data_IF_223937275279
#
_entry.id   IF_223937275279
#
_cell.length_a   1.000
_cell.length_b   1.000
_cell.length_c   1.000
_cell.angle_alpha   90.00
_cell.angle_beta   90.00
_cell.angle_gamma   90.00
#
_symmetry.space_group_name_H-M   'P 1'
#
loop_
_entity.id
_entity.type
_entity.pdbx_description
1 polymer ?
#
# COMPACT_ATOMS: atom_id res chain seq x y z
N UNK A 1 -55.32 15.69 -52.02
CA UNK A 1 -54.92 17.06 -51.63
C UNK A 1 -54.47 17.08 -50.50
N UNK A 2 -53.29 17.50 -49.83
CA UNK A 2 -51.96 16.76 -48.94
C UNK A 2 -52.43 17.06 -47.34
N UNK A 3 -51.84 16.25 -46.51
CA UNK A 3 -51.83 15.88 -45.12
C UNK A 3 -50.41 17.28 -45.25
N UNK A 4 -50.91 17.52 -44.35
CA UNK A 4 -49.92 18.51 -43.31
C UNK A 4 -48.95 17.01 -42.59
N UNK A 5 -47.32 17.55 -42.89
CA UNK A 5 -46.24 16.80 -42.55
C UNK A 5 -46.08 16.81 -40.69
N UNK A 6 -45.88 15.87 -40.53
CA UNK A 6 -45.49 15.33 -39.18
C UNK A 6 -43.99 15.38 -39.19
N UNK A 7 -43.33 16.84 -39.06
CA UNK A 7 -42.12 17.16 -38.90
C UNK A 7 -41.92 18.11 -37.83
N UNK A 8 -41.92 17.82 -36.61
CA UNK A 8 -41.59 18.64 -35.52
C UNK A 8 -41.31 18.11 -34.24
N UNK A 9 -40.39 17.30 -33.98
CA UNK A 9 -40.13 17.14 -32.64
C UNK A 9 -38.77 16.36 -32.89
N UNK A 10 -37.57 16.78 -33.60
CA UNK A 10 -36.15 16.07 -33.31
C UNK A 10 -35.33 16.79 -33.85
N UNK A 11 -34.99 18.38 -32.99
CA UNK A 11 -33.90 19.46 -33.08
C UNK A 11 -33.83 20.12 -31.67
N UNK A 12 -32.14 19.85 -31.35
CA UNK A 12 -31.61 20.56 -30.37
C UNK A 12 -30.99 19.55 -29.63
N UNK A 13 -30.08 18.98 -29.07
CA UNK A 13 -29.18 18.59 -28.24
C UNK A 13 -27.57 18.72 -28.74
N UNK A 14 -27.05 19.83 -29.55
CA UNK A 14 -25.45 19.76 -29.73
C UNK A 14 -24.94 20.59 -27.98
N UNK A 15 -24.68 20.10 -27.41
CA UNK A 15 -23.82 20.72 -25.97
C UNK A 15 -22.73 21.68 -26.61
N UNK A 16 -22.98 22.84 -26.17
CA UNK A 16 -21.42 23.80 -26.88
C UNK A 16 -20.19 23.44 -26.17
N UNK A 17 -19.44 22.83 -27.31
CA UNK A 17 -17.85 22.07 -26.49
C UNK A 17 -17.18 23.36 -26.79
N UNK A 18 -16.74 23.61 -25.62
CA UNK A 18 -15.73 24.54 -25.10
C UNK A 18 -14.41 24.53 -26.21
N UNK A 19 -13.91 25.87 -26.49
CA UNK A 19 -12.91 25.93 -27.61
C UNK A 19 -11.41 25.05 -27.12
N UNK A 20 -11.39 24.44 -25.97
CA UNK A 20 -10.31 23.51 -25.55
C UNK A 20 -10.50 22.43 -25.79
N UNK A 21 -11.82 22.04 -25.60
CA UNK A 21 -12.14 20.30 -25.73
C UNK A 21 -12.27 20.02 -26.98
N UNK A 22 -12.50 21.15 -27.99
CA UNK A 22 -12.50 21.13 -29.60
C UNK A 22 -10.89 20.90 -29.95
N UNK A 23 -10.14 21.46 -29.43
CA UNK A 23 -8.84 21.18 -29.86
C UNK A 23 -7.97 20.08 -29.16
N UNK A 24 -8.74 19.34 -28.00
CA UNK A 24 -8.60 18.44 -27.63
C UNK A 24 -8.51 17.34 -28.88
N UNK A 25 -10.03 17.47 -28.76
CA UNK A 25 -10.67 16.66 -29.54
C UNK A 25 -10.10 16.26 -30.85
N UNK A 26 -9.72 17.27 -31.84
CA UNK A 26 -8.92 17.51 -32.81
C UNK A 26 -7.21 16.64 -33.06
N UNK A 27 -6.75 17.15 -31.88
CA UNK A 27 -5.46 16.52 -32.02
C UNK A 27 -5.24 14.76 -31.72
N UNK A 28 -6.44 14.57 -30.86
CA UNK A 28 -6.48 13.18 -30.56
C UNK A 28 -7.23 12.02 -31.93
N UNK A 29 -7.87 12.96 -32.40
CA UNK A 29 -8.59 12.39 -34.04
C UNK A 29 -7.30 12.11 -34.99
N UNK A 30 -6.22 13.38 -35.12
CA UNK A 30 -4.94 13.35 -36.25
C UNK A 30 -4.20 11.72 -35.52
N UNK A 31 -4.24 11.74 -33.99
CA UNK A 31 -3.11 10.66 -33.67
C UNK A 31 -3.70 9.41 -34.13
N UNK A 32 -5.20 9.49 -34.06
CA UNK A 32 -5.47 8.12 -34.36
C UNK A 32 -5.96 8.29 -35.91
N UNK A 33 -5.24 8.88 -36.89
CA UNK A 33 -5.51 8.89 -38.21
C UNK A 33 -3.91 8.25 -38.51
N UNK A 34 -2.86 8.87 -37.61
CA UNK A 34 -1.25 8.71 -37.73
C UNK A 34 -0.93 6.95 -37.56
N UNK A 35 -1.85 6.55 -36.32
CA UNK A 35 -2.34 4.71 -35.81
C UNK A 35 -2.72 4.04 -37.31
N UNK A 36 -3.37 4.88 -37.78
CA UNK A 36 -4.10 4.11 -38.70
C UNK A 36 -3.48 4.03 -39.98
N UNK A 37 -2.55 4.58 -40.40
CA UNK A 37 -1.39 5.37 -41.52
C UNK A 37 -0.04 3.60 -41.25
N UNK A 38 -0.02 3.88 -40.03
CA UNK A 38 1.07 2.42 -40.05
C UNK A 38 0.73 1.41 -39.92
N UNK A 39 -0.58 1.18 -40.17
CA UNK A 39 -0.81 -0.35 -39.74
C UNK A 39 -1.33 -1.07 -41.41
N UNK A 40 -1.19 -0.41 -42.20
CA UNK A 40 -1.72 -0.45 -43.56
C UNK A 40 -0.29 -0.66 -44.55
N UNK A 41 0.83 -0.04 -44.14
CA UNK A 41 2.28 -0.03 -44.93
C UNK A 41 3.15 -1.11 -44.60
N UNK A 42 3.24 -2.35 -43.57
CA UNK A 42 3.78 -3.25 -43.18
C UNK A 42 3.20 -4.88 -43.39
N UNK A 43 2.20 -5.29 -44.66
CA UNK A 43 2.04 -6.87 -44.60
C UNK A 43 3.14 -6.63 -46.69
N UNK A 44 4.21 -6.94 -46.08
CA UNK A 44 4.61 -7.81 -47.16
C UNK A 44 5.27 -9.15 -46.53
N UNK A 45 5.27 -10.41 -47.04
CA UNK A 45 5.88 -11.57 -46.43
C UNK A 45 7.19 -11.51 -46.85
N UNK A 46 8.07 -11.38 -46.19
CA UNK A 46 9.87 -12.13 -46.01
C UNK A 46 9.58 -13.28 -45.90
N UNK A 47 10.12 -14.04 -47.31
CA UNK A 47 10.33 -15.59 -47.20
C UNK A 47 10.82 -16.34 -45.97
N UNK A 48 9.93 -16.64 -44.83
CA UNK A 48 10.29 -17.11 -44.12
C UNK A 48 11.49 -17.94 -44.01
N UNK A 49 12.42 -17.29 -43.09
CA UNK A 49 14.01 -17.90 -42.60
C UNK A 49 13.34 -18.51 -41.62
N UNK A 50 14.11 -19.74 -41.25
CA UNK A 50 13.47 -21.04 -39.91
C UNK A 50 13.77 -20.20 -38.55
N UNK A 51 12.68 -19.57 -37.80
CA UNK A 51 12.67 -19.36 -36.28
C UNK A 51 13.90 -20.30 -35.71
N UNK A 52 14.53 -19.41 -34.90
CA UNK A 52 15.11 -20.96 -34.26
C UNK A 52 14.50 -21.39 -32.84
N UNK A 53 13.96 -22.65 -33.00
CA UNK A 53 12.77 -23.10 -32.57
C UNK A 53 13.20 -23.29 -31.34
N UNK A 54 12.24 -22.60 -30.62
CA UNK A 54 11.61 -22.46 -29.33
C UNK A 54 11.58 -24.12 -28.49
N UNK A 55 12.84 -24.62 -28.15
CA UNK A 55 12.25 -26.49 -27.43
C UNK A 55 11.91 -25.39 -26.40
N UNK A 56 11.36 -26.42 -25.61
CA UNK A 56 11.27 -26.46 -23.96
C UNK A 56 12.45 -25.71 -23.39
N UNK A 57 12.57 -25.20 -22.04
CA UNK A 57 13.15 -24.99 -21.24
C UNK A 57 13.82 -26.63 -20.56
N UNK A 58 14.34 -27.17 -21.00
CA UNK A 58 15.25 -28.54 -20.42
C UNK A 58 16.24 -27.32 -19.08
N UNK A 59 15.44 -28.27 -17.87
CA UNK A 59 16.25 -27.64 -16.63
C UNK A 59 17.83 -27.80 -16.99
N UNK A 60 18.60 -27.09 -17.92
CA UNK A 60 19.62 -26.71 -17.69
C UNK A 60 20.25 -25.56 -17.17
N UNK A 61 21.15 -25.72 -16.00
CA UNK A 61 21.76 -25.07 -15.03
C UNK A 61 22.73 -23.94 -15.74
N UNK A 62 22.21 -22.49 -16.03
CA UNK A 62 22.36 -21.32 -16.37
C UNK A 62 23.99 -20.73 -15.78
N UNK A 63 24.95 -20.34 -16.93
CA UNK A 63 26.41 -19.85 -16.69
C UNK A 63 26.23 -18.58 -17.34
N UNK A 64 26.73 -17.71 -16.37
CA UNK A 64 27.25 -16.68 -17.04
C UNK A 64 28.73 -16.45 -17.70
N UNK A 65 29.10 -15.76 -18.73
CA UNK A 65 30.34 -16.17 -19.76
C UNK A 65 30.77 -14.75 -19.93
N UNK A 66 31.82 -14.19 -20.21
CA UNK A 66 32.29 -13.10 -20.34
C UNK A 66 32.70 -13.25 -22.15
N UNK A 67 32.16 -12.12 -23.03
CA UNK A 67 32.56 -11.68 -24.03
C UNK A 67 33.67 -11.45 -24.31
N UNK A 68 34.39 -11.37 -25.44
CA UNK A 68 35.54 -10.78 -26.35
C UNK A 68 35.71 -8.95 -25.31
N UNK A 69 34.38 -8.51 -25.88
CA UNK A 69 33.88 -7.25 -25.51
C UNK A 69 34.23 -6.84 -24.42
N UNK A 70 34.37 -7.74 -23.39
CA UNK A 70 33.89 -7.09 -21.78
C UNK A 70 32.79 -7.18 -21.13
N UNK A 71 32.00 -7.52 -21.96
CA UNK A 71 30.53 -7.85 -22.00
C UNK A 71 30.14 -9.35 -21.50
N UNK A 72 29.01 -9.38 -20.91
CA UNK A 72 28.35 -10.96 -20.38
C UNK A 72 27.60 -11.22 -21.20
N UNK A 73 27.45 -12.28 -21.45
CA UNK A 73 26.03 -13.09 -21.95
C UNK A 73 26.06 -14.40 -20.67
N UNK A 74 24.75 -15.12 -21.06
CA UNK A 74 24.53 -16.46 -20.48
C UNK A 74 24.29 -17.71 -21.52
N UNK A 75 24.48 -18.57 -21.14
CA UNK A 75 24.72 -20.15 -22.10
C UNK A 75 24.10 -21.30 -21.08
N UNK A 76 23.13 -22.43 -21.66
CA UNK A 76 22.48 -23.29 -20.70
C UNK A 76 24.14 -24.47 -20.58
N UNK A 77 24.02 -25.20 -19.57
CA UNK A 77 25.06 -26.24 -19.10
C UNK A 77 25.54 -26.95 -19.95
N UNK A 78 24.48 -27.04 -21.43
CA UNK A 78 24.96 -27.66 -23.02
C UNK A 78 25.76 -27.35 -23.58
N UNK A 79 26.51 -26.19 -23.54
CA UNK A 79 26.91 -24.91 -24.06
C UNK A 79 25.73 -23.95 -24.90
N UNK A 80 25.12 -24.45 -24.97
CA UNK A 80 24.48 -23.24 -25.99
C UNK A 80 24.01 -22.16 -25.18
N UNK A 81 24.41 -21.00 -26.01
CA UNK A 81 24.11 -19.48 -25.68
C UNK A 81 22.57 -19.25 -25.85
N UNK A 82 22.13 -18.90 -24.60
CA UNK A 82 21.04 -18.33 -24.39
C UNK A 82 20.90 -16.58 -24.45
N UNK A 83 21.31 -16.00 -24.64
CA UNK A 83 21.84 -14.50 -23.97
C UNK A 83 23.50 -14.09 -24.98
N UNK A 84 23.23 -13.50 -26.32
CA UNK A 84 24.78 -12.94 -26.22
C UNK A 84 25.09 -12.15 -25.37
N UNK A 85 26.67 -11.75 -25.80
CA UNK A 85 27.36 -11.15 -24.64
C UNK A 85 27.19 -9.42 -25.37
N UNK A 86 26.28 -8.81 -24.57
CA UNK A 86 25.62 -7.41 -25.05
C UNK A 86 25.96 -6.46 -23.28
N UNK A 87 25.86 -7.24 -22.47
CA UNK A 87 25.36 -6.71 -21.32
C UNK A 87 26.75 -6.52 -20.39
N UNK A 88 26.46 -5.25 -19.65
CA UNK A 88 27.53 -4.71 -18.61
C UNK A 88 27.77 -5.67 -17.64
N UNK A 89 26.63 -6.34 -17.60
CA UNK A 89 26.77 -7.57 -15.98
C UNK A 89 25.76 -7.82 -15.75
N UNK A 90 25.93 -9.56 -15.59
CA UNK A 90 24.48 -10.48 -15.62
C UNK A 90 25.26 -11.21 -14.02
N UNK A 91 24.33 -11.57 -12.95
CA UNK A 91 24.33 -12.50 -12.11
C UNK A 91 23.28 -13.51 -12.14
N UNK A 92 23.23 -14.36 -11.85
CA UNK A 92 22.21 -15.60 -11.78
C UNK A 92 21.39 -15.56 -10.57
N UNK A 93 20.64 -15.13 -10.72
CA UNK A 93 19.56 -15.25 -9.57
C UNK A 93 18.72 -16.78 -9.30
N UNK A 94 18.24 -17.05 -10.14
CA UNK A 94 18.00 -18.76 -10.44
C UNK A 94 18.82 -19.49 -11.97
N UNK A 95 18.18 -21.02 -11.75
CA UNK A 95 18.06 -21.30 -13.01
C UNK A 95 17.51 -20.31 -14.32
N UNK A 96 16.52 -19.60 -14.15
CA UNK A 96 14.98 -18.69 -15.14
C UNK A 96 15.08 -17.79 -15.25
N UNK A 97 16.15 -17.14 -14.24
CA UNK A 97 15.97 -15.45 -13.77
C UNK A 97 17.44 -15.12 -13.67
N UNK A 98 17.53 -14.02 -14.30
CA UNK A 98 19.24 -13.24 -14.07
C UNK A 98 18.84 -11.73 -14.12
N UNK A 99 20.04 -11.13 -12.91
CA UNK A 99 20.14 -9.71 -12.67
C UNK A 99 21.31 -9.32 -13.75
N UNK A 100 20.83 -8.00 -14.21
CA UNK A 100 21.38 -7.48 -15.41
C UNK A 100 20.88 -5.94 -15.25
N UNK A 101 22.11 -5.68 -15.62
CA UNK A 101 22.53 -3.93 -15.11
C UNK A 101 22.35 -3.16 -16.43
N UNK A 102 21.75 -2.33 -16.28
CA UNK A 102 21.68 -1.13 -17.30
C UNK A 102 22.25 0.44 -17.18
N UNK A 103 23.31 0.64 -17.84
CA UNK A 103 23.52 2.04 -17.48
C UNK A 103 23.53 2.66 -18.45
N UNK A 104 22.91 4.43 -18.16
CA UNK A 104 22.81 5.71 -19.18
C UNK A 104 24.03 6.13 -18.68
N UNK A 105 25.02 5.67 -18.42
CA UNK A 105 26.72 6.14 -17.94
C UNK A 105 25.99 7.48 -16.77
N UNK A 106 24.97 8.05 -16.24
CA UNK A 106 25.02 8.17 -15.29
C UNK A 106 24.71 7.71 -13.99
N UNK A 107 23.89 6.97 -14.15
CA UNK A 107 23.69 5.61 -13.03
C UNK A 107 23.29 4.26 -13.61
N UNK A 108 23.87 3.20 -12.80
CA UNK A 108 23.28 1.80 -13.04
C UNK A 108 22.19 1.84 -12.46
N UNK A 109 21.24 1.00 -12.93
CA UNK A 109 20.12 0.31 -12.60
C UNK A 109 20.18 -1.05 -12.86
N UNK A 110 19.42 -1.74 -11.87
CA UNK A 110 19.48 -3.10 -12.32
C UNK A 110 17.61 -3.70 -12.30
N UNK A 111 17.31 -4.56 -12.93
CA UNK A 111 16.65 -5.05 -12.94
C UNK A 111 16.85 -6.83 -13.24
N UNK A 112 15.24 -7.51 -13.54
CA UNK A 112 15.70 -8.88 -13.67
C UNK A 112 15.00 -9.20 -15.14
N UNK A 113 15.77 -10.44 -15.85
CA UNK A 113 15.54 -10.61 -17.10
C UNK A 113 15.50 -12.18 -17.39
N UNK A 114 14.50 -12.82 -17.63
CA UNK A 114 14.84 -14.78 -18.50
C UNK A 114 15.77 -15.07 -19.01
N UNK A 115 16.21 -16.58 -18.66
CA UNK A 115 17.18 -16.47 -19.47
C UNK A 115 17.34 -16.55 -20.76
N UNK A 116 15.60 -16.24 -21.69
CA UNK A 116 16.07 -16.05 -22.84
C UNK A 116 16.18 -14.72 -23.01
N UNK A 117 16.34 -13.71 -22.39
CA UNK A 117 16.48 -12.57 -22.67
C UNK A 117 15.39 -11.23 -22.15
N UNK A 118 14.08 -12.33 -22.36
CA UNK A 118 12.67 -11.45 -21.32
C UNK A 118 12.73 -10.23 -20.68
N UNK A 119 12.44 -9.26 -20.53
CA UNK A 119 12.39 -8.39 -19.10
C UNK A 119 11.47 -8.45 -17.93
N UNK A 120 11.95 -9.22 -17.06
CA UNK A 120 10.76 -9.32 -15.93
C UNK A 120 10.73 -8.20 -15.39
N UNK A 121 11.48 -7.87 -14.83
CA UNK A 121 11.14 -6.75 -14.05
C UNK A 121 12.33 -5.13 -14.23
N UNK A 122 11.79 -4.32 -14.67
CA UNK A 122 12.11 -2.89 -14.65
C UNK A 122 13.84 -2.65 -14.58
N UNK A 123 14.62 -1.38 -15.04
CA UNK A 123 15.82 -1.56 -14.52
C UNK A 123 15.54 -0.01 -14.12
N UNK A 124 15.02 -0.37 -12.26
CA UNK A 124 14.53 0.68 -11.41
C UNK A 124 15.20 0.84 -10.29
N UNK A 125 15.95 -0.43 -10.03
CA UNK A 125 16.80 -0.58 -8.97
C UNK A 125 18.42 -0.54 -8.62
N UNK A 126 18.59 0.14 -7.25
CA UNK A 126 19.80 -0.14 -7.31
C UNK A 126 20.81 -0.91 -7.00
N UNK A 127 20.18 -1.87 -6.42
CA UNK A 127 20.81 -2.69 -6.24
C UNK A 127 20.15 -4.23 -5.52
N UNK A 128 20.06 -5.52 -6.53
CA UNK A 128 19.67 -6.57 -6.00
C UNK A 128 20.75 -7.67 -4.95
N UNK A 129 20.30 -7.88 -3.71
CA UNK A 129 20.84 -8.87 -3.10
C UNK A 129 20.15 -9.87 -2.48
N UNK A 130 20.88 -11.15 -2.31
CA UNK A 130 20.00 -12.59 -1.82
C UNK A 130 20.11 -12.27 -0.11
N UNK A 131 19.04 -12.41 0.90
CA UNK A 131 18.89 -12.22 1.83
C UNK A 131 19.88 -13.48 2.86
N UNK A 132 20.59 -13.02 3.58
CA UNK A 132 21.13 -13.79 4.32
C UNK A 132 20.63 -15.07 5.21
N UNK A 133 20.82 -16.28 5.21
CA UNK A 133 19.99 -16.95 6.36
C UNK A 133 18.20 -18.07 5.64
N UNK A 134 18.39 -17.10 4.44
CA UNK A 134 16.97 -17.46 3.51
C UNK A 134 17.23 -17.85 2.23
N UNK A 135 17.07 -18.61 1.65
CA UNK A 135 16.99 -19.38 0.22
C UNK A 135 15.89 -18.82 -0.36
N UNK A 136 15.98 -18.06 -1.66
CA UNK A 136 14.77 -17.54 -2.45
C UNK A 136 14.74 -16.64 -2.22
N UNK A 137 15.09 -15.33 -1.46
CA UNK A 137 14.78 -14.69 -1.35
C UNK A 137 15.28 -13.31 -1.67
N UNK A 138 15.35 -12.51 -2.27
CA UNK A 138 16.20 -11.14 -2.95
C UNK A 138 15.18 -10.07 -2.54
N UNK A 139 16.34 -9.12 -1.63
CA UNK A 139 16.16 -7.81 -1.87
C UNK A 139 16.24 -6.75 -2.46
N UNK A 140 15.36 -5.87 -3.48
CA UNK A 140 16.00 -5.41 -4.07
C UNK A 140 16.02 -3.86 -3.68
N UNK A 141 16.63 -2.87 -3.72
CA UNK A 141 16.96 -1.64 -3.64
C UNK A 141 16.18 -0.56 -4.24
N UNK A 142 15.79 0.57 -4.25
CA UNK A 142 15.43 1.83 -4.77
C UNK A 142 15.62 3.36 -3.86
N UNK A 143 15.45 4.41 -4.52
CA UNK A 143 15.86 5.43 -3.96
C UNK A 143 14.43 6.03 -4.38
N UNK A 144 13.60 7.10 -3.87
CA UNK A 144 12.49 7.86 -4.56
C UNK A 144 12.35 9.11 -3.47
N UNK A 145 12.65 10.37 -4.00
CA UNK A 145 12.41 11.58 -2.75
C UNK A 145 13.52 11.42 -2.15
N UNK A 146 14.52 10.48 -2.51
CA UNK A 146 16.25 10.93 -1.68
C UNK A 146 15.82 9.92 -0.47
N UNK A 147 14.88 8.85 -0.42
CA UNK A 147 14.98 7.80 0.66
C UNK A 147 14.87 6.34 0.07
N UNK A 148 15.83 6.02 0.80
CA UNK A 148 15.72 4.27 0.33
C UNK A 148 14.20 3.92 -0.04
N UNK A 149 14.54 2.55 -0.48
CA UNK A 149 13.12 1.88 -0.03
C UNK A 149 13.82 0.46 -0.77
N UNK A 150 12.67 -0.54 -0.72
CA UNK A 150 13.10 -1.73 -0.51
C UNK A 150 11.98 -3.28 -0.94
N UNK A 151 12.37 -3.46 -1.89
CA UNK A 151 10.95 -4.59 -2.75
C UNK A 151 11.62 -5.83 -2.12
N UNK A 152 10.82 -7.02 -1.85
CA UNK A 152 11.21 -8.31 -1.78
C UNK A 152 10.81 -8.99 -2.91
N UNK A 153 11.83 -9.94 -3.56
CA UNK A 153 11.92 -10.89 -4.77
C UNK A 153 11.65 -12.47 -4.37
N UNK A 154 11.03 -13.44 -4.92
CA UNK A 154 11.32 -14.86 -5.19
C UNK A 154 12.13 -14.38 -6.18
N UNK A 155 12.74 -15.59 -6.12
CA UNK A 155 14.37 -15.95 -7.17
C UNK A 155 13.42 -16.29 -8.53
N UNK A 156 12.41 -16.74 -8.97
CA UNK A 156 11.83 -16.57 -10.04
C UNK A 156 10.96 -15.03 -10.66
N UNK A 157 11.39 -14.04 -10.00
CA UNK A 157 11.65 -12.28 -10.60
C UNK A 157 10.10 -12.27 -9.98
N UNK A 158 9.03 -12.76 -9.24
CA UNK A 158 7.73 -12.18 -8.64
C UNK A 158 7.87 -11.58 -7.40
N UNK A 159 7.30 -10.75 -6.85
CA UNK A 159 6.87 -9.88 -5.53
C UNK A 159 6.76 -10.93 -4.52
N UNK A 160 6.87 -10.71 -3.29
CA UNK A 160 6.42 -11.33 -2.01
C UNK A 160 5.00 -10.00 -1.63
N UNK A 161 5.41 -8.90 -1.87
CA UNK A 161 4.23 -7.95 -1.53
C UNK A 161 4.29 -6.97 -2.61
N UNK A 162 3.22 -5.83 -2.86
CA UNK A 162 3.34 -4.89 -3.61
C UNK A 162 3.64 -3.94 -3.01
N UNK A 163 4.16 -3.59 -1.57
CA UNK A 163 4.21 -2.94 -0.81
C UNK A 163 6.12 -2.61 -1.26
N UNK A 164 6.39 -1.46 -1.38
CA UNK A 164 7.89 -0.13 -0.71
C UNK A 164 8.11 -0.08 0.14
N UNK A 165 8.56 -0.79 1.21
CA UNK A 165 9.20 -0.89 2.53
C UNK A 165 10.56 0.31 2.48
N UNK A 166 9.94 0.94 3.61
CA UNK A 166 11.00 2.51 4.49
C UNK A 166 12.59 1.24 4.78
N UNK A 167 11.99 -0.04 5.66
CA UNK A 167 12.91 -0.93 5.92
C UNK A 167 12.58 -2.38 5.87
N UNK A 168 13.57 -3.12 5.77
CA UNK A 168 13.83 -4.85 5.87
C UNK A 168 14.78 -5.46 6.20
N UNK A 169 14.31 -6.22 7.21
CA UNK A 169 15.50 -6.91 8.35
C UNK A 169 14.65 -8.26 8.65
N UNK A 170 15.93 -8.91 8.50
CA UNK A 170 16.15 -10.56 8.89
C UNK A 170 16.62 -10.52 9.77
N UNK A 171 16.12 -11.38 11.09
CA UNK A 171 16.48 -12.14 12.30
C UNK A 171 16.17 -13.38 12.57
N UNK A 172 17.16 -14.52 12.65
CA UNK A 172 16.47 -16.06 13.06
C UNK A 172 15.02 -16.11 12.18
N UNK A 173 15.10 -15.41 10.89
CA UNK A 173 14.17 -16.36 10.33
C UNK A 173 12.93 -15.38 10.07
N UNK A 174 12.61 -14.08 11.17
CA UNK A 174 11.46 -13.50 11.07
C UNK A 174 12.07 -11.73 10.62
N UNK A 175 10.99 -11.69 9.25
CA UNK A 175 11.03 -10.56 8.80
C UNK A 175 10.64 -9.31 9.21
N UNK A 176 11.67 -8.62 9.93
CA UNK A 176 10.93 -6.93 10.76
C UNK A 176 10.34 -5.72 9.22
N UNK A 177 9.42 -5.59 8.97
CA UNK A 177 9.37 -4.71 7.88
C UNK A 177 9.01 -3.25 7.82
N UNK A 178 8.92 -1.90 7.75
CA UNK A 178 8.06 -0.92 8.01
C UNK A 178 7.84 0.03 7.05
N UNK A 179 6.91 0.96 7.45
CA UNK A 179 6.51 1.67 6.43
C UNK A 179 5.65 2.84 6.88
N UNK A 180 6.76 4.13 6.88
CA UNK A 180 5.83 5.17 7.45
C UNK A 180 5.84 4.84 9.06
N UNK A 181 5.02 4.64 9.59
CA UNK A 181 4.41 4.42 11.36
C UNK A 181 4.47 3.22 11.38
N UNK A 182 3.93 2.68 10.74
CA UNK A 182 3.89 0.68 11.06
C UNK A 182 4.30 0.08 10.51
N UNK A 183 4.86 -0.99 11.46
CA UNK A 183 6.16 -1.74 11.86
C UNK A 183 5.28 -3.38 11.64
N UNK A 184 5.71 -4.09 10.78
CA UNK A 184 5.16 -5.46 11.15
C UNK A 184 6.26 -6.41 10.84
N UNK A 185 6.13 -7.88 11.86
CA UNK A 185 7.22 -8.82 11.72
C UNK A 185 5.93 -9.85 11.25
N UNK A 186 7.13 -10.82 10.76
CA UNK A 186 6.34 -12.24 9.83
C UNK A 186 7.02 -13.37 9.77
N UNK A 187 6.83 -14.58 9.43
CA UNK A 187 7.76 -15.44 8.42
C UNK A 187 7.48 -15.43 7.43
N UNK A 188 8.63 -15.59 6.26
CA UNK A 188 8.03 -16.20 5.13
C UNK A 188 7.71 -17.62 4.78
N UNK A 189 6.53 -17.76 4.43
CA UNK A 189 6.34 -19.08 3.98
C UNK A 189 6.17 -19.32 2.51
N UNK A 190 6.10 -20.95 1.79
CA UNK A 190 6.31 -21.44 0.55
C UNK A 190 6.19 -19.75 -0.49
N UNK A 191 5.00 -18.94 -0.72
CA UNK A 191 4.79 -17.64 -1.21
C UNK A 191 3.94 -16.73 -0.82
N UNK A 192 3.80 -16.89 0.40
CA UNK A 192 3.24 -15.68 1.46
C UNK A 192 3.94 -15.19 2.47
N UNK A 193 3.54 -14.22 3.25
CA UNK A 193 4.02 -13.69 4.12
C UNK A 193 3.29 -13.82 5.25
N UNK A 194 3.48 -14.47 6.26
CA UNK A 194 2.68 -15.00 7.55
C UNK A 194 3.19 -14.14 8.87
N UNK A 195 2.64 -12.87 8.72
CA UNK A 195 2.27 -11.77 9.78
C UNK A 195 2.07 -12.52 11.07
N UNK A 196 2.97 -12.28 11.68
CA UNK A 196 2.99 -12.57 13.45
C UNK A 196 2.72 -11.47 13.90
N UNK A 197 3.14 -9.94 13.35
CA UNK A 197 2.76 -8.60 14.15
C UNK A 197 2.23 -7.47 13.43
N UNK A 198 1.44 -6.59 14.09
CA UNK A 198 1.71 -5.52 13.36
C UNK A 198 1.53 -4.19 14.75
N UNK A 199 1.99 -2.95 14.10
CA UNK A 199 1.86 -1.97 14.81
C UNK A 199 2.27 -0.88 14.41
N UNK A 200 1.21 0.27 14.86
CA UNK A 200 0.98 1.25 14.63
C UNK A 200 1.15 2.32 14.98
N UNK A 201 1.39 3.68 15.10
CA UNK A 201 1.61 4.83 15.62
C UNK A 201 0.81 6.53 15.49
N UNK A 202 -0.12 6.78 16.20
CA UNK A 202 -1.02 7.69 15.64
C UNK A 202 -0.27 9.01 16.40
N UNK A 203 -0.52 10.34 16.09
CA UNK A 203 -0.23 11.24 16.73
C UNK A 203 -1.18 11.63 17.63
N UNK A 204 -0.64 12.31 18.73
CA UNK A 204 -2.23 13.02 19.29
C UNK A 204 -1.30 14.33 20.15
N UNK A 205 -1.59 15.10 19.74
CA UNK A 205 -0.37 16.91 20.03
C UNK A 205 0.63 15.94 20.69
N UNK A 206 1.19 16.12 21.58
CA UNK A 206 2.60 15.84 21.52
C UNK A 206 3.12 14.27 22.12
N UNK A 207 1.96 13.58 22.19
CA UNK A 207 1.80 11.81 22.79
C UNK A 207 1.25 11.06 21.38
N UNK A 208 1.17 10.04 21.76
CA UNK A 208 0.92 9.16 20.86
C UNK A 208 -0.16 8.06 20.87
N UNK A 209 -0.88 7.79 20.29
CA UNK A 209 -1.73 6.54 20.32
C UNK A 209 -1.07 5.02 19.87
N UNK A 210 -0.83 4.33 20.74
CA UNK A 210 -0.11 2.80 19.93
C UNK A 210 -1.39 2.15 19.92
N UNK A 211 -1.26 1.15 18.19
CA UNK A 211 -2.29 -0.06 18.19
C UNK A 211 -1.25 -1.36 17.51
N UNK A 212 -0.87 -2.27 18.20
CA UNK A 212 -0.46 -3.15 18.30
C UNK A 212 -1.04 -4.31 18.19
N UNK A 213 -0.85 -5.43 17.77
CA UNK A 213 -1.58 -6.81 17.76
C UNK A 213 -0.59 -7.67 16.70
N UNK A 214 -1.23 -9.05 17.36
CA UNK A 214 -0.20 -10.12 16.99
C UNK A 214 -0.43 -11.26 17.40
N UNK A 215 -0.25 -12.39 16.45
CA UNK A 215 -0.59 -13.87 16.80
C UNK A 215 -1.76 -14.20 15.89
N UNK A 216 -2.91 -14.68 16.59
CA UNK A 216 -3.93 -15.00 16.07
C UNK A 216 -5.28 -14.65 16.35
N UNK A 217 -5.05 -13.44 16.91
CA UNK A 217 -5.74 -12.19 16.63
C UNK A 217 -5.47 -11.14 15.49
N UNK A 218 -4.20 -11.29 15.27
CA UNK A 218 -4.17 -9.85 13.89
C UNK A 218 -5.04 -10.50 12.65
N UNK A 219 -4.92 -12.26 12.34
CA UNK A 219 -5.97 -12.88 11.30
C UNK A 219 -7.62 -12.69 11.41
N UNK A 220 -7.83 -12.21 12.70
CA UNK A 220 -9.64 -11.97 13.09
C UNK A 220 -9.50 -10.60 12.93
N UNK A 221 -8.80 -9.66 12.54
CA UNK A 221 -9.03 -8.05 12.19
C UNK A 221 -9.47 -7.95 11.22
N UNK A 222 -10.21 -6.72 10.69
CA UNK A 222 -10.18 -5.90 9.74
C UNK A 222 -8.74 -6.13 9.13
N UNK A 223 -9.05 -6.02 7.37
CA UNK A 223 -7.91 -5.53 7.20
C UNK A 223 -7.04 -3.97 7.05
N UNK A 224 -5.37 -4.33 7.13
CA UNK A 224 -4.43 -3.36 7.65
C UNK A 224 -4.98 -2.16 7.19
N UNK A 225 -5.29 -1.57 6.14
CA UNK A 225 -6.65 -0.42 5.74
C UNK A 225 -7.21 0.07 6.36
N UNK A 226 -8.22 -1.03 6.91
CA UNK A 226 -9.00 -0.63 7.97
C UNK A 226 -8.82 0.23 9.32
N UNK A 227 -7.59 -0.97 9.50
CA UNK A 227 -7.24 -0.74 11.20
C UNK A 227 -6.65 0.62 10.96
N UNK A 228 -5.81 1.14 9.91
CA UNK A 228 -5.15 2.28 9.94
C UNK A 228 -6.17 3.88 10.33
N UNK A 229 -6.96 3.69 9.50
CA UNK A 229 -8.52 4.23 9.42
C UNK A 229 -8.80 4.28 10.58
N UNK A 230 -9.35 3.24 11.19
CA UNK A 230 -9.84 3.10 13.26
C UNK A 230 -8.84 4.15 13.43
N UNK A 231 -7.31 3.46 13.47
CA UNK A 231 -6.54 4.76 14.39
C UNK A 231 -6.32 5.82 14.16
N UNK A 232 -6.57 6.46 13.10
CA UNK A 232 -6.85 7.81 12.83
C UNK A 232 -7.82 8.73 13.18
N UNK A 233 -8.88 7.52 13.19
CA UNK A 233 -10.21 8.06 13.55
C UNK A 233 -10.10 8.23 15.18
N UNK A 234 -9.49 7.21 15.93
CA UNK A 234 -9.24 7.41 17.57
C UNK A 234 -8.15 8.28 17.62
N UNK A 235 -7.26 8.70 16.94
CA UNK A 235 -6.37 9.70 17.37
C UNK A 235 -6.82 10.88 16.78
N UNK A 236 -7.46 11.36 16.26
CA UNK A 236 -8.21 12.51 15.87
C UNK A 236 -9.53 12.32 17.03
N UNK A 237 -10.28 11.40 17.52
CA UNK A 237 -11.29 11.72 18.64
C UNK A 237 -10.16 11.73 20.26
N UNK A 238 -9.47 11.34 20.44
CA UNK A 238 -8.59 11.81 21.68
C UNK A 238 -7.76 13.13 21.34
N UNK A 239 -7.27 13.67 20.44
CA UNK A 239 -6.60 14.89 19.84
C UNK A 239 -8.01 16.08 20.26
N UNK A 240 -9.43 15.85 20.05
CA UNK A 240 -10.01 16.81 19.94
C UNK A 240 -10.41 17.00 21.51
N UNK A 241 -10.09 15.45 22.44
CA UNK A 241 -10.66 15.80 23.88
C UNK A 241 -9.53 16.51 24.79
N UNK A 242 -8.26 15.99 24.72
CA UNK A 242 -7.22 16.55 25.46
C UNK A 242 -6.25 17.20 25.00
N UNK A 243 -6.13 17.30 23.56
CA UNK A 243 -5.70 18.94 23.29
C UNK A 243 -6.05 19.82 22.35
N UNK A 244 -7.23 19.70 22.19
CA UNK A 244 -7.88 20.85 21.58
C UNK A 244 -9.24 21.51 22.18
N UNK A 245 -9.61 20.62 22.96
CA UNK A 245 -10.51 20.69 23.57
C UNK A 245 -11.86 20.76 22.69
N UNK A 246 -11.81 20.18 21.94
CA UNK A 246 -13.36 20.75 20.95
C UNK A 246 -13.67 19.50 20.72
N UNK A 247 -15.40 20.22 20.25
CA UNK A 247 -16.60 18.79 20.71
C UNK A 247 -15.68 17.98 19.04
N UNK A 248 -16.21 16.57 19.18
CA UNK A 248 -15.40 16.33 17.53
C UNK A 248 -16.93 16.46 16.88
N UNK A 249 -16.80 16.70 15.42
CA UNK A 249 -18.01 16.38 14.53
C UNK A 249 -18.92 15.27 15.07
N UNK A 250 -19.91 15.67 15.64
CA UNK A 250 -21.03 14.68 15.94
C UNK A 250 -22.62 14.73 15.42
N UNK A 251 -22.29 14.78 14.14
CA UNK A 251 -23.15 14.65 13.14
C UNK A 251 -24.16 13.02 12.53
N UNK A 252 -23.24 12.21 12.92
CA UNK A 252 -23.59 11.03 13.30
C UNK A 252 -24.57 10.03 14.47
N UNK A 253 -24.20 11.32 15.54
CA UNK A 253 -24.26 10.51 16.83
C UNK A 253 -26.11 10.66 17.21
N UNK A 254 -26.80 10.13 17.60
CA UNK A 254 -28.10 10.37 17.96
C UNK A 254 -28.06 11.48 19.32
N UNK A 255 -29.47 11.91 19.45
CA UNK A 255 -29.43 13.41 20.43
C UNK A 255 -28.79 12.81 21.33
N UNK A 256 -28.97 11.55 22.07
CA UNK A 256 -28.64 11.27 23.35
C UNK A 256 -26.75 11.07 23.62
N UNK A 257 -26.29 10.71 22.54
CA UNK A 257 -25.07 10.17 22.51
C UNK A 257 -24.07 11.70 22.08
N UNK A 258 -24.89 12.74 21.72
CA UNK A 258 -24.48 13.83 21.53
C UNK A 258 -24.53 14.85 22.70
N UNK A 259 -25.56 14.43 23.30
CA UNK A 259 -25.56 15.39 24.71
C UNK A 259 -24.25 14.57 25.60
N UNK A 260 -24.61 13.91 25.40
CA UNK A 260 -23.59 12.71 26.56
C UNK A 260 -22.24 13.77 26.69
N UNK A 261 -21.68 13.24 25.08
CA UNK A 261 -20.62 13.97 24.55
C UNK A 261 -20.43 15.28 24.72
N UNK A 262 -21.03 16.23 24.25
CA UNK A 262 -20.85 17.43 24.41
C UNK A 262 -20.94 17.81 26.59
N UNK A 263 -21.78 16.95 26.87
CA UNK A 263 -21.32 17.38 28.40
C UNK A 263 -19.90 16.18 29.11
N UNK A 264 -19.95 15.53 28.48
CA UNK A 264 -18.28 14.73 29.04
C UNK A 264 -17.23 16.16 28.59
N UNK A 265 -17.29 16.76 26.99
CA UNK A 265 -16.28 17.69 26.89
C UNK A 265 -16.10 18.80 27.77
N UNK A 266 -17.38 19.69 28.17
CA UNK A 266 -17.46 20.80 28.31
C UNK A 266 -16.82 20.76 29.82
N UNK A 267 -17.17 19.23 30.90
CA UNK A 267 -16.93 19.60 32.23
C UNK A 267 -15.69 18.44 32.93
N UNK A 268 -15.84 17.57 31.72
CA UNK A 268 -14.49 16.25 32.80
C UNK A 268 -13.10 16.49 32.03
N UNK A 269 -13.10 16.97 30.85
CA UNK A 269 -11.78 16.62 30.04
C UNK A 269 -11.30 18.39 29.59
N UNK A 270 -12.28 19.10 29.69
CA UNK A 270 -11.31 20.44 29.31
C UNK A 270 -10.21 20.80 30.20
N UNK A 271 -9.93 20.26 31.26
CA UNK A 271 -8.28 20.57 32.37
C UNK A 271 -8.18 18.84 32.34
N UNK A 272 -7.82 18.27 31.56
CA UNK A 272 -7.04 16.89 31.69
C UNK A 272 -6.07 16.87 30.23
N UNK A 273 -4.89 16.38 30.58
CA UNK A 273 -3.83 15.95 29.92
C UNK A 273 -3.87 14.84 29.48
N UNK A 274 -3.45 14.30 28.52
CA UNK A 274 -3.13 12.93 27.72
C UNK A 274 -1.66 12.29 28.30
N UNK A 275 -1.17 11.18 29.07
CA UNK A 275 0.18 11.09 29.31
C UNK A 275 0.09 9.29 28.13
N UNK A 276 -0.62 9.03 27.93
CA UNK A 276 -0.83 7.35 27.15
C UNK A 276 -2.12 6.77 26.93
N UNK A 277 -2.43 6.35 25.61
CA UNK A 277 -3.30 6.01 25.08
C UNK A 277 -2.52 4.33 24.04
N UNK A 278 -3.56 3.21 24.27
CA UNK A 278 -3.35 2.57 23.33
C UNK A 278 -4.92 1.82 23.01
N UNK A 279 -4.79 0.99 21.35
CA UNK A 279 -5.96 0.51 21.34
C UNK A 279 -5.72 -1.29 21.69
N UNK A 280 -6.46 -1.72 22.22
CA UNK A 280 -6.14 -2.73 22.77
C UNK A 280 -7.40 -4.39 22.45
N UNK A 281 -8.08 -3.39 21.76
CA UNK A 281 -9.04 -4.44 20.64
C UNK A 281 -9.92 -3.63 19.81
N UNK A 282 -10.12 -4.36 18.67
CA UNK A 282 -11.32 -4.11 18.06
C UNK A 282 -11.55 -5.29 17.77
N UNK A 283 -13.46 -4.99 17.59
CA UNK A 283 -14.39 -5.77 17.40
C UNK A 283 -15.49 -5.46 16.20
N UNK A 284 -15.58 -6.12 14.66
CA UNK A 284 -16.79 -5.58 14.41
C UNK A 284 -18.26 -5.59 14.96
N UNK A 285 -19.13 -4.85 14.68
CA UNK A 285 -20.57 -4.87 15.25
C UNK A 285 -21.46 -5.77 14.35
N UNK A 286 -22.09 -6.20 14.35
CA UNK A 286 -23.02 -7.04 13.67
C UNK A 286 -24.22 -5.85 13.44
N UNK A 287 -24.39 -4.99 12.50
CA UNK A 287 -25.32 -3.91 12.29
C UNK A 287 -25.88 -4.31 10.66
N UNK A 288 -27.27 -4.30 10.72
CA UNK A 288 -27.74 -4.57 9.26
C UNK A 288 -27.50 -2.97 8.09
N UNK A 289 -26.71 -2.32 8.27
CA UNK A 289 -25.83 -1.11 7.78
C UNK A 289 -24.46 -1.20 7.36
N UNK A 290 -24.21 -0.43 7.22
CA UNK A 290 -22.66 -0.38 6.71
C UNK A 290 -21.50 -0.50 7.66
N UNK A 291 -20.13 -1.26 7.38
CA UNK A 291 -19.39 -1.50 8.61
C UNK A 291 -19.64 -0.31 9.29
N UNK A 292 -19.36 -1.41 11.09
CA UNK A 292 -19.11 -0.50 12.08
C UNK A 292 -18.31 -1.34 12.91
N UNK A 293 -17.17 -0.80 13.61
CA UNK A 293 -16.70 -0.82 14.69
C UNK A 293 -16.27 -0.57 16.22
N UNK A 294 -16.14 -1.36 17.33
CA UNK A 294 -15.92 -0.59 18.29
C UNK A 294 -14.45 -0.99 18.49
N UNK A 295 -13.83 -0.04 19.08
CA UNK A 295 -12.79 0.36 18.90
C UNK A 295 -12.74 0.59 20.63
N UNK A 296 -11.54 -0.24 21.59
CA UNK A 296 -11.32 -0.24 22.97
C UNK A 296 -10.40 0.26 23.47
N UNK A 297 -10.09 1.38 23.88
CA UNK A 297 -8.83 1.91 24.52
C UNK A 297 -8.32 1.79 25.72
N UNK A 298 -7.25 1.87 26.35
CA UNK A 298 -6.95 2.13 27.76
C UNK A 298 -6.07 3.47 27.44
N UNK A 299 -6.38 4.43 28.29
CA UNK A 299 -6.40 5.96 28.43
C UNK A 299 -5.56 6.01 29.46
N UNK A 300 -4.44 6.53 30.13
CA UNK A 300 -4.20 7.53 31.00
C UNK A 300 -4.15 8.85 30.90
N UNK A 301 -4.57 9.85 31.56
CA UNK A 301 -4.55 11.04 31.59
C UNK A 301 -4.25 11.70 33.11
N UNK A 302 -3.73 12.94 33.26
CA UNK A 302 -4.43 13.64 34.58
C UNK A 302 -5.05 14.77 34.44
N UNK A 303 -5.88 14.82 35.49
CA UNK A 303 -6.66 16.25 35.51
C UNK A 303 -6.32 16.88 37.22
N UNK A 304 -6.31 17.54 37.10
CA UNK A 304 -5.77 18.80 38.21
C UNK A 304 -7.49 18.95 38.90
N UNK A 305 -7.04 18.25 40.27
CA UNK A 305 -7.80 18.40 41.98
C UNK A 305 -8.46 19.11 42.03
N UNK A 306 -9.02 19.45 42.73
CA UNK A 306 -9.51 20.68 43.90
C UNK A 306 -8.90 20.92 45.06
N UNK A 307 -7.35 19.81 44.85
CA UNK A 307 -6.81 21.00 45.90
C UNK A 307 -5.52 20.83 44.86
N UNK A 308 -4.35 21.47 44.81
CA UNK A 308 -3.13 21.34 43.66
C UNK A 308 -2.41 20.17 43.86
N UNK A 309 -2.67 18.83 43.59
CA UNK A 309 -2.91 17.87 43.28
C UNK A 309 -2.67 17.09 42.14
N UNK A 310 -1.74 17.00 40.73
CA UNK A 310 -2.13 16.18 39.76
C UNK A 310 -3.11 14.89 40.37
N UNK A 311 -4.30 14.58 40.14
CA UNK A 311 -4.80 13.39 39.81
C UNK A 311 -4.66 12.29 38.44
N UNK A 312 -3.78 11.16 38.82
CA UNK A 312 -3.40 10.30 37.98
C UNK A 312 -4.82 9.73 37.19
N UNK A 313 -5.33 9.39 36.13
CA UNK A 313 -6.57 8.62 36.13
C UNK A 313 -6.41 7.98 34.51
N UNK A 314 -6.79 6.70 35.15
CA UNK A 314 -6.45 5.52 33.93
C UNK A 314 -8.26 4.87 34.06
N UNK A 315 -8.57 4.56 32.85
CA UNK A 315 -9.58 4.42 32.21
C UNK A 315 -9.87 3.58 30.80
N UNK A 316 -10.38 2.32 30.50
CA UNK A 316 -10.89 2.02 29.48
C UNK A 316 -12.05 3.12 28.82
N UNK A 317 -11.89 3.29 27.35
CA UNK A 317 -12.64 4.04 26.25
C UNK A 317 -12.86 3.40 25.26
N UNK A 318 -13.95 3.55 24.80
CA UNK A 318 -14.58 2.37 24.05
C UNK A 318 -15.12 3.61 22.60
N UNK A 319 -14.88 3.32 21.74
CA UNK A 319 -15.58 4.42 20.44
C UNK A 319 -16.17 3.25 19.47
N UNK A 320 -17.36 3.78 19.07
CA UNK A 320 -17.82 3.59 17.62
C UNK A 320 -17.51 3.96 16.70
N UNK A 321 -16.77 3.51 15.84
CA UNK A 321 -16.63 4.12 14.49
C UNK A 321 -17.64 3.52 12.89
N UNK A 322 -18.15 3.95 12.37
CA UNK A 322 -18.74 3.57 11.24
C UNK A 322 -18.13 4.08 9.96
N UNK A 323 -18.62 2.97 9.26
CA UNK A 323 -18.26 3.58 7.63
C UNK A 323 -19.57 4.47 7.38
N UNK A 324 -19.32 5.50 6.71
CA UNK A 324 -20.45 6.29 5.88
C UNK A 324 -20.56 5.95 4.41
N UNK A 325 -21.32 7.06 3.70
CA UNK A 325 -21.64 6.32 2.74
C UNK A 325 -20.79 6.61 1.79
N UNK A 326 -19.85 7.53 1.75
CA UNK A 326 -18.52 8.17 1.12
C UNK A 326 -17.54 7.14 1.21
N UNK A 327 -17.76 6.37 2.54
CA UNK A 327 -16.98 4.74 2.00
C UNK A 327 -15.92 5.53 3.20
N UNK A 328 -15.99 6.90 4.23
CA UNK A 328 -15.03 6.91 5.25
C UNK A 328 -15.58 6.36 6.65
N UNK A 329 -14.01 6.12 7.05
CA UNK A 329 -15.01 5.83 8.74
C UNK A 329 -14.87 7.05 9.59
N UNK A 330 -15.68 7.33 10.56
CA UNK A 330 -16.21 8.73 11.46
C UNK A 330 -16.78 7.67 12.56
N UNK A 331 -16.71 8.45 14.04
CA UNK A 331 -17.00 7.91 14.99
C UNK A 331 -18.31 7.91 15.31
N UNK A 332 -19.13 7.24 16.18
CA UNK A 332 -20.81 7.08 15.82
C UNK A 332 -20.96 6.89 17.46
N UNK A 333 -20.16 6.76 18.23
CA UNK A 333 -20.44 6.70 20.07
C UNK A 333 -19.30 6.55 20.48
N UNK A 334 -19.19 6.85 21.75
CA UNK A 334 -18.17 7.13 23.20
C UNK A 334 -19.02 6.57 23.93
N UNK A 335 -18.08 5.75 24.75
CA UNK A 335 -18.51 5.62 26.39
C UNK A 335 -17.07 5.21 26.84
N UNK A 336 -17.24 6.01 28.53
CA UNK A 336 -15.87 5.70 28.84
C UNK A 336 -16.77 4.97 30.62
N UNK A 337 -15.68 3.96 30.38
CA UNK A 337 -15.95 3.00 31.77
C UNK A 337 -15.96 4.05 33.41
N UNK A 338 -15.44 4.71 33.72
CA UNK A 338 -15.80 5.77 34.77
C UNK A 338 -16.86 6.95 34.66
N UNK A 339 -17.85 6.96 33.11
CA UNK A 339 -18.81 7.59 33.03
C UNK A 339 -20.17 6.70 33.44
N UNK A 340 -19.82 5.06 32.88
CA UNK A 340 -21.14 3.96 33.53
C UNK A 340 -21.12 3.75 34.88
N UNK A 341 -20.25 3.85 35.53
CA UNK A 341 -20.39 3.24 37.25
C UNK A 341 -20.73 4.76 37.64
N UNK A 342 -20.69 5.74 37.69
CA UNK A 342 -21.45 6.45 37.96
C UNK A 342 -23.02 7.24 37.71
N UNK A 343 -23.35 6.65 36.38
CA UNK A 343 -24.82 7.23 36.15
C UNK A 343 -25.72 5.65 36.76
#
# INVERSE_FOLDING_TARGET
MRLPDADDAIQKGSLPMNRRLKRIWLVLLALLMCLGAAATRWVQPEPEQPEPEKQPADSASVQVFPGQNGRWGARAANGRTLIEPTWYYLRIMSDTVLIARSSDGKKDCFGLIRSNGEVLVPFIYSAFAPVSGLQDVWKASFTENGRQYYHLYHEDGTRWSDEAWESCSFEDGILTAAFGKECFTGVLNDREIDWESWSSEYPVGLHRLTMQFSGGVLHRLPQISTLRQLGECAAAYLRNLFVTHEPPDATLLSAEENGSLRAAFRNRYANCRLRSAEIVRVHRRETDALPSYAVQMHVTYERSGQGNGLEVIETSMMLTVSRNADGAYIYSGFTDARQSAAA
#
